data_IF_601048154961
#
_entry.id   IF_601048154961
#
_cell.length_a   1.000
_cell.length_b   1.000
_cell.length_c   1.000
_cell.angle_alpha   90.00
_cell.angle_beta   90.00
_cell.angle_gamma   90.00
#
_symmetry.space_group_name_H-M   'P 1'
#
loop_
_entity.id
_entity.type
_entity.pdbx_description
1 polymer ?
#
# COMPACT_ATOMS: atom_id res chain seq x y z
N UNK A 1 -6.46 -10.43 -21.71
CA UNK A 1 -5.20 -10.33 -22.64
C UNK A 1 -5.75 -10.40 -23.56
N UNK A 2 -5.45 -9.73 -24.73
CA UNK A 2 -6.29 -9.41 -26.01
C UNK A 2 -5.14 -8.72 -26.56
N UNK A 3 -5.14 -8.77 -28.02
CA UNK A 3 -4.46 -8.05 -29.00
C UNK A 3 -4.18 -6.39 -28.90
N UNK A 4 -5.19 -5.77 -28.55
CA UNK A 4 -5.78 -4.75 -28.65
C UNK A 4 -4.32 -3.86 -27.54
N UNK A 5 -4.31 -4.79 -26.22
CA UNK A 5 -3.24 -4.26 -25.17
C UNK A 5 -1.67 -5.03 -25.99
N UNK A 6 -1.87 -6.13 -26.14
CA UNK A 6 -0.39 -7.03 -26.29
C UNK A 6 0.01 -6.46 -27.36
N UNK A 7 -0.43 -6.01 -28.44
CA UNK A 7 0.80 -5.53 -30.19
C UNK A 7 1.23 -4.50 -29.37
N UNK A 8 0.82 -2.72 -28.72
CA UNK A 8 1.37 -1.50 -28.35
C UNK A 8 2.81 -2.42 -27.00
N UNK A 9 2.42 -3.69 -26.39
CA UNK A 9 2.99 -3.86 -25.19
C UNK A 9 4.38 -4.71 -25.64
N UNK A 10 4.02 -5.01 -27.16
CA UNK A 10 5.18 -6.03 -27.91
C UNK A 10 6.15 -4.98 -28.61
N UNK A 11 5.60 -3.98 -29.14
CA UNK A 11 6.20 -2.26 -30.15
C UNK A 11 7.06 -2.03 -29.02
N UNK A 12 6.03 -1.98 -27.51
CA UNK A 12 7.39 -1.15 -26.75
C UNK A 12 8.58 -1.97 -26.14
N UNK A 13 8.62 -3.03 -26.57
CA UNK A 13 9.63 -4.21 -25.94
C UNK A 13 9.80 -4.50 -25.36
N UNK A 14 8.36 -4.74 -24.75
CA UNK A 14 7.97 -6.01 -23.49
C UNK A 14 8.02 -6.85 -23.82
N UNK A 15 8.43 -8.29 -22.75
CA UNK A 15 7.98 -9.48 -23.03
C UNK A 15 6.30 -9.99 -22.65
N UNK A 16 5.60 -9.66 -23.80
CA UNK A 16 4.81 -10.24 -23.69
C UNK A 16 3.73 -11.98 -23.37
N UNK A 17 4.86 -12.73 -23.64
CA UNK A 17 5.28 -14.32 -23.24
C UNK A 17 5.51 -14.49 -21.58
N UNK A 18 6.58 -13.54 -20.97
CA UNK A 18 5.78 -13.55 -19.86
C UNK A 18 4.75 -12.81 -19.18
N UNK A 19 3.83 -11.88 -19.82
CA UNK A 19 2.73 -11.04 -19.24
C UNK A 19 1.77 -12.54 -19.11
N UNK A 20 1.51 -13.12 -20.59
CA UNK A 20 0.12 -14.17 -20.58
C UNK A 20 0.99 -14.95 -19.73
N UNK A 21 2.21 -16.05 -19.88
CA UNK A 21 2.35 -16.83 -18.53
C UNK A 21 1.81 -16.10 -16.99
N UNK A 22 2.03 -15.34 -16.56
CA UNK A 22 1.52 -14.95 -15.52
C UNK A 22 0.24 -14.52 -15.56
N UNK A 23 -0.20 -14.36 -16.42
CA UNK A 23 -1.89 -14.48 -16.15
C UNK A 23 -2.61 -15.80 -16.32
N UNK A 24 -1.78 -17.06 -16.72
CA UNK A 24 -2.47 -17.99 -16.94
C UNK A 24 -1.90 -18.83 -15.46
N UNK A 25 -0.40 -18.57 -14.53
CA UNK A 25 -0.42 -18.74 -13.62
C UNK A 25 -1.55 -18.39 -12.61
N UNK A 26 -1.77 -17.23 -12.76
CA UNK A 26 -2.55 -16.68 -11.68
C UNK A 26 -4.15 -17.33 -12.15
N UNK A 27 -4.83 -17.75 -13.33
CA UNK A 27 -5.88 -18.52 -13.26
C UNK A 27 -5.75 -20.05 -12.93
N UNK A 28 -4.49 -20.71 -12.77
CA UNK A 28 -4.30 -22.07 -11.85
C UNK A 28 -5.05 -21.30 -10.30
N UNK A 29 -4.42 -20.33 -9.58
CA UNK A 29 -4.67 -19.89 -8.17
C UNK A 29 -5.51 -19.60 -7.94
N UNK A 30 -6.83 -19.34 -8.78
CA UNK A 30 -7.99 -18.26 -8.60
C UNK A 30 -8.90 -18.76 -8.96
N UNK A 31 -8.92 -20.08 -10.24
CA UNK A 31 -9.62 -20.66 -10.99
C UNK A 31 -10.91 -20.95 -10.05
N UNK A 32 -12.07 -21.55 -10.75
CA UNK A 32 -13.55 -21.59 -10.20
C UNK A 32 -13.40 -22.95 -9.72
N UNK A 33 -12.86 -23.89 -10.03
CA UNK A 33 -12.20 -25.09 -9.15
C UNK A 33 -11.07 -25.22 -8.16
N UNK A 34 -10.35 -23.91 -7.85
CA UNK A 34 -9.58 -23.64 -6.71
C UNK A 34 -10.86 -23.91 -5.75
N UNK A 35 -10.39 -24.38 -4.49
CA UNK A 35 -11.42 -24.15 -2.72
C UNK A 35 -11.73 -23.12 -2.40
N UNK A 36 -12.62 -22.22 -2.06
CA UNK A 36 -12.58 -21.11 -1.88
C UNK A 36 -11.68 -20.28 -0.54
N UNK A 37 -11.10 -21.67 0.26
CA UNK A 37 -10.12 -21.11 1.70
C UNK A 37 -8.53 -21.04 1.16
N UNK A 38 -8.39 -21.56 -0.74
CA UNK A 38 -6.83 -21.48 -1.38
C UNK A 38 -6.65 -20.97 -2.37
N UNK A 39 -8.18 -19.81 -2.56
CA UNK A 39 -8.30 -18.96 -3.81
C UNK A 39 -8.49 -17.38 -3.23
N UNK A 40 -7.33 -16.91 -3.35
CA UNK A 40 -7.03 -15.66 -2.63
C UNK A 40 -8.15 -14.43 -3.74
N UNK A 41 -8.12 -14.60 -4.57
CA UNK A 41 -9.70 -13.81 -4.94
C UNK A 41 -10.67 -13.89 -4.81
N UNK A 42 -10.93 -15.11 -4.00
CA UNK A 42 -12.45 -15.42 -3.55
C UNK A 42 -12.56 -14.98 -2.08
N UNK A 43 -11.34 -14.82 -1.28
CA UNK A 43 -10.99 -14.52 -0.39
C UNK A 43 -10.66 -13.35 -0.27
N UNK A 44 -10.12 -12.52 -0.95
CA UNK A 44 -10.32 -10.81 -1.23
C UNK A 44 -11.45 -10.36 -1.28
N UNK A 45 -12.15 -11.02 -2.43
CA UNK A 45 -13.64 -10.33 -2.86
C UNK A 45 -15.12 -10.73 -1.68
N UNK A 46 -14.74 -12.05 -1.18
CA UNK A 46 -15.17 -12.14 0.19
C UNK A 46 -15.02 -11.34 1.16
N UNK A 47 -13.67 -10.35 1.87
CA UNK A 47 -13.21 -9.84 2.87
C UNK A 47 -13.72 -8.23 2.17
N UNK A 48 -14.20 -7.89 1.34
CA UNK A 48 -14.27 -6.66 0.64
C UNK A 48 -15.84 -6.85 0.69
N UNK A 49 -16.75 -7.53 0.42
CA UNK A 49 -18.14 -7.84 0.54
C UNK A 49 -18.52 -7.65 2.14
N UNK A 50 -17.88 -8.00 3.13
CA UNK A 50 -18.21 -8.22 4.66
C UNK A 50 -17.61 -6.87 5.17
N UNK A 51 -16.58 -5.67 4.72
CA UNK A 51 -16.05 -4.90 4.96
C UNK A 51 -17.45 -3.87 4.51
N UNK A 52 -17.93 -4.10 3.29
CA UNK A 52 -18.92 -3.32 2.56
C UNK A 52 -20.34 -3.57 3.56
N UNK A 53 -20.55 -4.71 3.96
CA UNK A 53 -21.41 -4.58 5.00
C UNK A 53 -21.56 -4.20 6.50
N UNK A 54 -20.09 -4.12 7.09
CA UNK A 54 -19.78 -3.32 7.88
C UNK A 54 -19.83 -1.31 8.07
N UNK A 55 -20.27 -1.42 6.68
CA UNK A 55 -20.78 0.56 6.41
C UNK A 55 -18.53 0.87 5.65
N UNK A 56 -18.40 -0.12 5.50
CA UNK A 56 -16.75 0.08 4.73
C UNK A 56 -17.32 0.70 3.76
N UNK A 57 -17.08 2.05 2.37
CA UNK A 57 -18.00 2.24 1.40
C UNK A 57 -16.41 2.72 0.58
N UNK A 58 -15.14 2.78 1.05
CA UNK A 58 -14.11 3.06 0.26
C UNK A 58 -13.43 2.14 0.41
N UNK A 59 -12.77 1.84 -0.36
CA UNK A 59 -11.41 0.62 -0.72
C UNK A 59 -10.38 1.94 -1.12
N UNK A 60 -9.12 2.15 -0.43
CA UNK A 60 -7.85 2.69 -0.79
C UNK A 60 -6.89 1.87 -0.86
N UNK A 61 -6.50 1.21 -2.20
CA UNK A 61 -5.33 0.66 -2.96
C UNK A 61 -4.22 1.56 -2.85
N UNK A 62 -3.20 1.30 -1.83
CA UNK A 62 -1.83 1.66 -1.08
C UNK A 62 -0.59 1.46 -1.68
N UNK A 63 0.08 2.18 -2.41
CA UNK A 63 1.38 1.82 -2.92
C UNK A 63 2.46 2.56 -2.22
N UNK A 64 3.72 1.73 -2.03
CA UNK A 64 4.84 2.45 -1.65
C UNK A 64 5.84 2.98 -3.01
N UNK A 65 5.82 2.07 -4.04
CA UNK A 65 6.62 2.08 -5.53
C UNK A 65 5.82 2.76 -6.10
N UNK A 66 6.53 3.89 -6.90
CA UNK A 66 5.92 4.61 -7.65
C UNK A 66 5.85 3.64 -9.17
N UNK A 67 6.76 2.90 -9.40
CA UNK A 67 6.42 2.27 -10.24
C UNK A 67 4.69 1.93 -10.64
N UNK A 68 4.38 1.39 -9.78
CA UNK A 68 2.94 0.82 -9.63
C UNK A 68 1.69 1.53 -9.19
N UNK A 69 1.69 2.73 -9.58
CA UNK A 69 1.02 3.78 -9.77
C UNK A 69 0.16 3.57 -11.10
N UNK A 70 0.33 3.16 -12.40
CA UNK A 70 -0.60 2.99 -13.48
C UNK A 70 -0.95 1.53 -12.84
N UNK A 71 -0.85 0.70 -12.11
CA UNK A 71 -1.10 -0.70 -11.20
C UNK A 71 -2.40 -0.33 -10.57
N UNK A 72 -2.22 1.22 -10.03
CA UNK A 72 -3.25 1.37 -9.40
C UNK A 72 -4.62 2.19 -9.96
N UNK A 73 -3.76 3.05 -11.09
CA UNK A 73 -4.77 3.70 -11.90
C UNK A 73 -5.82 2.38 -12.26
N UNK A 74 -5.14 1.47 -13.42
CA UNK A 74 -6.11 0.10 -13.73
C UNK A 74 -6.89 -0.11 -12.66
N UNK A 75 -6.83 -0.53 -11.25
CA UNK A 75 -7.62 -1.51 -10.85
C UNK A 75 -8.59 -0.15 -9.76
N UNK A 76 -8.22 1.02 -10.18
CA UNK A 76 -9.67 1.95 -10.33
C UNK A 76 -10.55 1.85 -11.71
N UNK A 77 -10.13 2.05 -12.44
CA UNK A 77 -10.66 1.48 -13.78
C UNK A 77 -11.98 0.15 -13.99
N UNK A 78 -10.89 -0.87 -13.37
CA UNK A 78 -11.77 -1.96 -13.27
C UNK A 78 -12.86 -1.85 -12.32
N UNK A 79 -11.99 -1.32 -11.09
CA UNK A 79 -13.68 -1.74 -10.14
C UNK A 79 -14.75 -0.57 -10.47
N UNK A 80 -13.92 0.67 -11.01
CA UNK A 80 -15.12 1.53 -11.23
C UNK A 80 -16.05 1.99 -12.13
N UNK A 81 -15.44 0.35 -13.39
CA UNK A 81 -16.55 0.42 -14.66
C UNK A 81 -17.13 -0.88 -13.83
N UNK A 82 -17.17 -1.90 -13.09
CA UNK A 82 -17.31 -3.02 -12.83
C UNK A 82 -18.68 -3.04 -11.86
N UNK A 83 -18.30 -2.49 -10.64
CA UNK A 83 -19.11 -1.99 -9.32
C UNK A 83 -20.00 -0.83 -9.59
N UNK A 84 -20.08 -0.37 -8.84
CA UNK A 84 -21.02 1.48 -8.71
C UNK A 84 -22.97 0.86 -9.42
N UNK A 85 -23.39 -0.36 -9.23
CA UNK A 85 -24.36 -0.64 -10.14
C UNK A 85 -25.51 -0.50 -9.25
N UNK A 86 -26.93 0.03 -9.12
CA UNK A 86 -28.10 -0.12 -8.14
C UNK A 86 -27.81 0.45 -6.62
N UNK A 87 -27.32 1.89 -6.78
CA UNK A 87 -26.94 2.15 -6.07
C UNK A 87 -25.72 1.10 -4.95
N UNK A 88 -25.16 0.43 -5.50
CA UNK A 88 -24.22 -0.37 -4.36
C UNK A 88 -22.32 -0.59 -5.00
N UNK A 89 -22.03 -0.63 -4.41
CA UNK A 89 -20.44 -0.68 -4.51
C UNK A 89 -19.66 -0.32 -3.79
N UNK A 90 -18.71 -0.60 -3.63
CA UNK A 90 -17.48 -0.08 -3.01
C UNK A 90 -16.63 1.30 -4.02
N UNK A 91 -16.37 2.59 -3.77
CA UNK A 91 -15.96 3.37 -4.26
C UNK A 91 -14.19 2.79 -4.43
N UNK A 92 -13.41 2.99 -5.54
CA UNK A 92 -12.29 2.70 -5.40
C UNK A 92 -11.38 4.11 -5.70
N UNK A 93 -10.72 3.65 -4.47
CA UNK A 93 -9.20 5.30 -4.68
C UNK A 93 -7.77 4.50 -4.43
N UNK A 94 -7.09 5.14 -4.52
CA UNK A 94 -5.67 4.46 -4.43
C UNK A 94 -4.64 6.01 -4.10
N UNK A 95 -4.10 5.39 -3.39
CA UNK A 95 -2.81 6.57 -2.88
C UNK A 95 -1.53 6.17 -3.24
N UNK A 96 -0.52 6.96 -3.66
CA UNK A 96 1.11 6.92 -3.58
C UNK A 96 1.26 7.45 -2.25
N UNK A 97 2.01 6.27 -1.18
CA UNK A 97 2.80 6.74 -0.05
C UNK A 97 4.48 6.84 -0.68
N UNK A 98 5.04 7.45 0.11
CA UNK A 98 4.36 8.63 1.12
C UNK A 98 3.85 9.88 0.63
N UNK A 99 3.85 10.05 -0.82
CA UNK A 99 3.94 11.66 -0.99
C UNK A 99 2.13 11.56 -0.45
N UNK A 100 1.16 11.25 -0.54
CA UNK A 100 0.07 11.02 0.02
C UNK A 100 -0.39 10.95 0.73
N UNK A 101 0.61 10.97 1.77
CA UNK A 101 0.69 11.10 3.14
C UNK A 101 0.14 12.84 3.59
N UNK A 102 1.01 13.58 3.21
CA UNK A 102 0.60 14.60 2.87
C UNK A 102 -0.65 15.19 2.74
N UNK A 103 -1.55 14.59 1.83
CA UNK A 103 -2.80 15.16 1.34
C UNK A 103 -4.01 14.36 1.89
N UNK A 104 -3.40 12.70 1.93
CA UNK A 104 -4.85 12.07 2.54
C UNK A 104 -4.63 11.60 3.49
N UNK A 105 -3.41 11.46 4.40
CA UNK A 105 -2.79 10.57 5.61
C UNK A 105 -3.93 11.70 6.83
N UNK A 106 -3.97 12.56 7.04
CA UNK A 106 -5.07 13.11 8.23
C UNK A 106 -6.40 12.42 7.54
N UNK A 107 -6.97 12.26 6.68
CA UNK A 107 -7.81 11.68 6.75
C UNK A 107 -8.33 10.11 7.31
N UNK A 108 -7.61 9.92 6.40
CA UNK A 108 -6.98 7.76 6.79
C UNK A 108 -7.19 7.79 7.63
N UNK A 109 -6.38 8.48 8.77
CA UNK A 109 -6.14 8.37 10.65
C UNK A 109 -7.15 8.68 11.07
N UNK A 110 -7.52 9.79 10.62
CA UNK A 110 -9.16 10.20 11.95
C UNK A 110 -10.25 10.98 11.49
N UNK A 111 -10.58 10.73 9.98
CA UNK A 111 -11.79 10.84 8.75
C UNK A 111 -12.90 9.86 9.44
N UNK A 112 -13.61 10.02 9.10
CA UNK A 112 -14.92 9.24 9.34
C UNK A 112 -14.43 7.53 8.23
N UNK A 113 -14.75 6.69 9.35
CA UNK A 113 -14.56 5.21 9.46
C UNK A 113 -14.72 4.42 8.23
N UNK A 114 -15.52 4.84 7.50
CA UNK A 114 -16.10 4.61 5.99
C UNK A 114 -14.96 3.42 5.09
N UNK A 115 -13.58 3.77 5.22
CA UNK A 115 -12.68 3.24 4.41
C UNK A 115 -12.13 2.19 4.72
N UNK A 116 -11.53 1.61 3.99
CA UNK A 116 -10.18 0.17 4.18
C UNK A 116 -9.06 0.55 3.30
N UNK A 117 -8.38 0.11 3.91
CA UNK A 117 -6.93 0.08 2.63
C UNK A 117 -6.73 -1.65 2.30
N UNK A 118 -6.33 -1.40 0.96
CA UNK A 118 -5.51 -3.01 0.52
C UNK A 118 -3.95 -2.10 0.31
N UNK A 119 -3.02 -2.93 0.68
CA UNK A 119 -1.40 -2.38 0.81
C UNK A 119 -0.89 -3.22 -0.67
N UNK A 120 -0.70 -2.86 -1.18
CA UNK A 120 0.75 -3.22 -2.23
C UNK A 120 2.27 -3.61 -1.94
N UNK A 121 2.39 -4.77 -1.51
CA UNK A 121 3.32 -4.92 -0.77
C UNK A 121 4.48 -5.90 -1.93
N UNK A 122 5.91 -4.70 -2.06
CA UNK A 122 6.60 -5.42 -2.67
C UNK A 122 8.31 -5.83 -1.85
N UNK A 123 8.17 -7.28 -2.31
CA UNK A 123 8.60 -8.17 -1.52
C UNK A 123 10.14 -7.91 -2.03
N UNK A 124 10.71 -8.12 -3.25
CA UNK A 124 11.87 -7.79 -3.68
C UNK A 124 12.19 -6.65 -4.84
N UNK A 125 12.95 -6.30 -4.74
CA UNK A 125 13.21 -5.14 -5.69
C UNK A 125 14.70 -5.64 -6.68
N UNK A 126 14.60 -4.98 -7.99
CA UNK A 126 15.48 -5.08 -9.06
C UNK A 126 16.03 -4.93 -8.46
N UNK A 127 16.65 -3.27 -7.58
CA UNK A 127 18.34 -2.45 -7.70
C UNK A 127 17.72 -2.57 -5.99
N UNK A 128 19.24 -2.23 -5.77
CA UNK A 128 19.59 -2.16 -4.27
C UNK A 128 20.39 -0.53 -4.33
N UNK A 129 19.44 0.52 -3.59
CA UNK A 129 20.11 1.42 -3.27
C UNK A 129 20.48 2.12 -1.87
N UNK A 130 21.65 2.01 -1.09
CA UNK A 130 21.92 2.64 0.48
C UNK A 130 21.83 4.11 0.41
N UNK A 131 21.12 4.64 1.42
CA UNK A 131 21.83 6.15 1.81
C UNK A 131 23.04 6.31 2.09
N UNK A 132 23.48 7.49 1.82
CA UNK A 132 24.84 7.71 1.79
C UNK A 132 24.81 8.42 3.15
N UNK A 133 26.73 8.53 3.48
CA UNK A 133 26.42 9.10 4.94
C UNK A 133 26.86 10.50 4.75
N UNK A 134 26.73 11.33 5.01
CA UNK A 134 27.04 12.54 5.09
C UNK A 134 27.70 13.40 6.39
N UNK A 135 29.19 13.86 5.90
CA UNK A 135 29.98 14.41 7.29
C UNK A 135 29.04 15.46 7.66
N UNK A 136 28.89 16.75 7.49
CA UNK A 136 28.22 17.19 8.07
C UNK A 136 26.90 17.32 8.56
N UNK A 137 26.08 16.10 8.24
CA UNK A 137 24.86 15.88 8.87
C UNK A 137 24.05 17.01 8.93
N UNK A 138 23.85 17.78 7.83
CA UNK A 138 22.90 19.18 8.28
C UNK A 138 21.49 18.87 7.91
N UNK A 139 21.00 17.49 7.87
CA UNK A 139 19.85 17.53 7.21
C UNK A 139 19.11 16.24 8.88
N UNK A 140 20.25 15.93 9.55
CA UNK A 140 20.46 14.92 10.53
C UNK A 140 19.93 14.11 10.11
N UNK A 141 19.81 13.40 8.56
CA UNK A 141 19.47 12.09 8.46
C UNK A 141 20.52 10.79 8.45
N UNK A 142 21.65 11.42 8.79
CA UNK A 142 22.70 9.57 9.29
C UNK A 142 22.19 8.72 9.88
N UNK A 143 21.25 9.21 10.40
CA UNK A 143 20.80 7.78 11.52
C UNK A 143 20.08 6.42 10.30
N UNK A 144 20.39 7.02 9.31
CA UNK A 144 19.78 6.26 7.84
C UNK A 144 20.86 5.60 6.91
N UNK A 145 22.39 6.53 7.32
CA UNK A 145 23.44 5.51 6.60
C UNK A 145 23.52 4.49 6.82
N UNK A 146 23.54 3.95 5.37
CA UNK A 146 23.80 2.06 5.31
C UNK A 146 22.77 1.41 5.17
N UNK A 147 21.33 1.89 5.17
CA UNK A 147 20.52 1.64 5.23
C UNK A 147 19.77 1.29 3.57
N UNK A 148 18.96 0.38 3.19
CA UNK A 148 17.85 0.34 1.90
C UNK A 148 17.50 1.11 2.07
N UNK A 149 17.12 1.98 0.58
CA UNK A 149 15.74 2.49 0.44
C UNK A 149 14.92 2.03 0.45
N UNK A 150 14.82 0.46 -0.06
CA UNK A 150 13.43 -0.20 -0.35
C UNK A 150 13.28 -0.82 1.33
N UNK A 151 14.08 -0.90 2.30
CA UNK A 151 13.90 -1.47 3.80
C UNK A 151 12.97 -0.14 4.22
N UNK A 152 14.13 1.17 3.89
CA UNK A 152 13.13 2.16 4.56
C UNK A 152 11.84 2.39 4.14
N UNK A 153 11.37 2.45 2.78
CA UNK A 153 10.17 2.33 2.54
C UNK A 153 9.10 1.27 3.13
N UNK A 154 9.80 0.02 3.16
CA UNK A 154 8.89 -1.06 3.99
C UNK A 154 8.75 -0.95 5.41
N UNK A 155 9.67 0.24 6.23
CA UNK A 155 9.65 0.30 7.89
C UNK A 155 8.46 1.27 7.54
N UNK A 156 8.62 2.08 6.43
CA UNK A 156 7.25 3.55 6.46
C UNK A 156 6.13 2.64 6.07
N UNK A 157 5.60 1.37 5.34
CA UNK A 157 4.85 0.77 5.23
C UNK A 157 3.90 0.13 6.25
N UNK A 158 4.54 -0.40 6.68
CA UNK A 158 4.43 -1.35 8.44
C UNK A 158 4.09 -0.04 9.41
N UNK A 159 4.70 1.16 9.00
CA UNK A 159 4.40 2.22 10.38
C UNK A 159 3.18 3.21 10.17
N UNK A 160 2.64 3.07 8.43
CA UNK A 160 1.41 3.18 7.94
C UNK A 160 0.45 2.27 8.96
N UNK A 161 0.37 0.99 8.63
CA UNK A 161 -0.31 -0.14 8.99
C UNK A 161 -0.91 -0.20 10.73
N UNK A 162 0.37 0.14 11.17
CA UNK A 162 0.27 0.23 12.95
C UNK A 162 -0.31 1.80 12.77
N UNK A 163 -0.43 2.48 12.46
CA UNK A 163 -1.19 3.85 12.98
C UNK A 163 -2.71 3.87 12.51
N UNK A 164 -2.89 3.15 11.66
CA UNK A 164 -4.09 2.52 11.62
C UNK A 164 -5.25 2.22 12.70
N UNK A 165 -4.47 1.47 13.69
CA UNK A 165 -4.89 0.87 14.64
C UNK A 165 -5.13 1.76 15.59
N UNK A 166 -4.22 2.73 15.75
CA UNK A 166 -4.54 3.74 17.20
C UNK A 166 -5.23 4.45 17.19
N UNK A 167 -6.67 5.16 17.28
CA UNK A 167 -7.41 6.18 17.37
C UNK A 167 -7.81 7.31 18.86
N UNK A 168 -7.67 8.21 18.96
CA UNK A 168 -8.17 9.62 19.84
C UNK A 168 -7.56 10.47 19.07
N UNK A 169 -8.79 11.51 18.82
CA UNK A 169 -8.97 13.08 17.93
C UNK A 169 -9.09 14.22 18.74
N UNK A 170 -8.33 14.90 17.90
CA UNK A 170 -8.83 16.36 18.04
C UNK A 170 -8.43 17.36 16.46
N UNK A 171 -9.31 17.65 16.14
CA UNK A 171 -9.21 18.42 14.85
C UNK A 171 -8.69 19.58 14.52
N UNK A 172 -7.80 20.23 15.78
CA UNK A 172 -6.81 21.65 15.20
C UNK A 172 -5.60 20.99 14.61
N UNK A 173 -5.16 19.97 14.46
CA UNK A 173 -3.21 19.47 14.98
C UNK A 173 -3.48 18.15 13.85
N UNK A 174 -2.81 17.35 13.35
CA UNK A 174 -2.49 16.66 12.69
C UNK A 174 -1.80 15.40 13.34
N UNK A 175 -2.82 14.96 14.35
CA UNK A 175 -2.17 13.86 15.01
C UNK A 175 -1.73 12.53 14.28
N UNK A 176 -2.45 12.36 13.47
CA UNK A 176 -2.45 11.30 12.36
C UNK A 176 -1.20 11.17 11.56
N UNK A 177 -0.61 11.99 11.35
CA UNK A 177 0.28 12.30 10.54
C UNK A 177 1.36 12.31 11.30
N UNK A 178 1.35 12.91 12.32
CA UNK A 178 2.42 12.66 13.53
C UNK A 178 2.70 11.57 13.98
N UNK A 179 1.61 10.78 14.38
CA UNK A 179 1.46 9.15 14.84
C UNK A 179 2.23 8.07 13.74
N UNK A 180 2.11 8.52 12.59
CA UNK A 180 2.46 8.10 11.67
C UNK A 180 4.42 8.03 11.55
N UNK A 181 4.67 9.94 11.43
CA UNK A 181 5.88 10.24 11.99
C UNK A 181 6.51 9.07 12.87
N UNK A 182 6.26 9.34 13.83
CA UNK A 182 7.06 8.74 15.35
C UNK A 182 6.69 7.37 15.03
N UNK A 183 5.91 6.30 14.41
CA UNK A 183 5.80 5.35 13.92
C UNK A 183 7.30 4.93 13.42
N UNK A 184 7.46 5.69 12.12
CA UNK A 184 8.69 5.95 11.58
C UNK A 184 9.45 5.63 11.84
N UNK A 185 9.74 6.42 12.54
CA UNK A 185 11.02 7.44 13.46
C UNK A 185 11.59 5.90 14.13
N UNK A 186 10.47 5.17 15.22
CA UNK A 186 10.63 4.29 15.99
C UNK A 186 11.02 3.07 15.27
N UNK A 187 10.57 2.48 14.31
CA UNK A 187 11.30 1.50 13.33
C UNK A 187 11.96 1.55 12.42
N UNK A 188 12.84 3.01 12.35
CA UNK A 188 14.10 3.46 12.02
C UNK A 188 14.97 3.32 12.57
N UNK A 189 15.06 3.27 14.24
CA UNK A 189 15.85 3.34 14.94
C UNK A 189 16.48 4.77 15.08
N UNK A 190 15.62 5.69 15.18
CA UNK A 190 16.10 7.44 15.14
C UNK A 190 16.56 7.70 16.50
N UNK A 191 17.78 8.36 16.65
CA UNK A 191 17.85 9.05 18.05
C UNK A 191 16.77 9.27 18.62
N UNK A 192 16.46 9.26 20.12
CA UNK A 192 15.57 9.46 20.98
C UNK A 192 14.07 9.24 20.82
N UNK A 193 14.19 7.85 20.22
CA UNK A 193 12.39 6.81 19.92
C UNK A 193 12.96 5.88 20.18
N UNK A 194 13.99 5.57 21.17
CA UNK A 194 14.20 3.65 21.54
C UNK A 194 13.07 3.20 22.36
N UNK A 195 12.72 3.93 23.49
CA UNK A 195 11.29 3.54 24.13
C UNK A 195 10.08 2.94 23.02
N UNK A 196 9.39 4.15 22.10
CA UNK A 196 8.52 3.83 20.93
C UNK A 196 9.16 2.24 20.27
N UNK A 197 10.34 2.52 19.49
CA UNK A 197 11.32 1.33 19.20
C UNK A 197 10.91 0.35 19.87
N UNK A 198 11.04 0.04 20.89
CA UNK A 198 10.71 -1.14 21.89
C UNK A 198 8.97 -1.93 21.29
N UNK A 199 8.27 -0.15 22.18
CA UNK A 199 6.70 -0.68 22.18
C UNK A 199 6.48 -1.26 21.02
N UNK A 200 7.03 -0.91 19.84
CA UNK A 200 6.21 -1.48 18.69
C UNK A 200 6.64 -2.44 18.01
N UNK A 201 8.21 -2.99 18.17
CA UNK A 201 8.32 -4.00 17.78
C UNK A 201 7.80 -5.27 18.74
N UNK A 202 7.73 -5.00 20.03
CA UNK A 202 6.92 -5.95 20.63
C UNK A 202 5.31 -6.04 20.41
N UNK A 203 4.58 -5.40 19.07
CA UNK A 203 3.56 -5.88 18.43
C UNK A 203 3.70 -6.83 17.11
N UNK A 204 4.57 -6.49 16.73
CA UNK A 204 4.83 -7.46 15.17
C UNK A 204 5.21 -8.60 15.39
#
# INVERSE_FOLDING_TARGET
>A
LTPVGLLPIAVAGFDIDKLVAGAADMEKVCGSDVAFTENPAAIYAATRNELYRNGKKIEILVNFCPKLHYVSEWWKQLYGESEGKDNKGIFPASVDFSTDLHSMGQWIQEGERSIFETVISVEKVNHKLEVPSDEANLDGLNFLAGKRVDEVNKMAEKACGISGYLLGVNPFNQPGVEAYKKNMFALLDKPGYEEESKAIRAKL
#
